data_IF_601529177398
#
_entry.id   IF_601529177398
#
_cell.length_a   1.000
_cell.length_b   1.000
_cell.length_c   1.000
_cell.angle_alpha   90.00
_cell.angle_beta   90.00
_cell.angle_gamma   90.00
#
_symmetry.space_group_name_H-M   'P 1'
#
loop_
_entity.id
_entity.type
_entity.pdbx_description
1 polymer ?
#
# COMPACT_ATOMS: atom_id res chain seq x y z
N UNK A 1 -9.31 -32.49 10.49
CA UNK A 1 -8.62 -31.18 10.72
C UNK A 1 -7.98 -30.28 10.09
N UNK A 2 -9.17 -29.94 8.51
CA UNK A 2 -8.63 -28.76 7.30
C UNK A 2 -8.96 -27.46 7.79
N UNK A 3 -10.32 -27.63 8.80
CA UNK A 3 -10.42 -26.29 8.97
C UNK A 3 -10.19 -25.50 10.36
N UNK A 4 -9.29 -25.71 11.01
CA UNK A 4 -8.11 -25.22 12.11
C UNK A 4 -6.93 -24.56 10.97
N UNK A 5 -6.28 -25.33 9.80
CA UNK A 5 -5.33 -24.90 8.96
C UNK A 5 -5.85 -23.30 8.47
N UNK A 6 -7.03 -23.85 7.84
CA UNK A 6 -7.63 -22.44 7.43
C UNK A 6 -7.59 -21.42 8.15
N UNK A 7 -8.21 -21.73 9.67
CA UNK A 7 -8.12 -20.18 10.60
C UNK A 7 -6.81 -20.00 10.86
N UNK A 8 -5.78 -20.44 10.99
CA UNK A 8 -4.59 -19.91 11.27
C UNK A 8 -4.04 -19.11 10.16
N UNK A 9 -4.07 -19.60 9.16
CA UNK A 9 -3.68 -18.49 7.73
C UNK A 9 -4.11 -17.77 7.72
N UNK A 10 -5.56 -17.71 7.88
CA UNK A 10 -5.88 -16.34 8.11
C UNK A 10 -6.19 -15.39 8.86
N UNK A 11 -5.65 -15.80 10.27
CA UNK A 11 -4.97 -15.31 11.68
C UNK A 11 -3.12 -14.79 11.49
N UNK A 12 -2.63 -15.36 10.92
CA UNK A 12 -1.29 -14.99 9.92
C UNK A 12 -1.25 -14.52 9.10
N UNK A 13 -1.86 -14.21 8.10
CA UNK A 13 -1.76 -13.30 6.65
C UNK A 13 -2.34 -11.47 7.15
N UNK A 14 -3.59 -11.88 8.51
CA UNK A 14 -4.15 -10.78 8.47
C UNK A 14 -3.09 -10.09 9.65
N UNK A 15 -2.16 -10.65 10.16
CA UNK A 15 -1.31 -10.18 11.50
C UNK A 15 -0.05 -9.69 10.98
N UNK A 16 0.39 -10.09 9.62
CA UNK A 16 1.28 -9.31 9.02
C UNK A 16 0.42 -8.07 8.15
N UNK A 17 -0.51 -8.32 7.75
CA UNK A 17 -1.38 -6.94 6.82
C UNK A 17 -1.10 -5.62 8.02
N UNK A 18 -1.81 -6.34 9.29
CA UNK A 18 -2.29 -5.16 10.30
C UNK A 18 -0.72 -4.60 10.61
N UNK A 19 0.57 -5.33 10.81
CA UNK A 19 1.86 -4.46 10.95
C UNK A 19 2.13 -3.33 10.18
N UNK A 20 1.97 -4.21 8.35
CA UNK A 20 2.18 -3.42 7.25
C UNK A 20 1.57 -1.90 7.13
N UNK A 21 0.27 -2.20 8.06
CA UNK A 21 -0.41 -0.87 7.68
C UNK A 21 -0.22 -0.21 9.19
N UNK A 22 0.43 -0.88 10.28
CA UNK A 22 0.62 -0.15 11.09
C UNK A 22 2.11 0.95 11.12
N UNK A 23 3.00 0.20 10.56
CA UNK A 23 3.87 0.72 9.85
C UNK A 23 3.95 1.79 9.00
N UNK A 24 2.86 1.77 8.15
CA UNK A 24 2.50 3.11 7.11
C UNK A 24 1.74 4.40 8.27
N UNK A 25 1.09 4.42 8.93
CA UNK A 25 0.58 5.00 9.85
C UNK A 25 1.57 5.39 10.64
N UNK A 26 2.50 5.05 11.07
CA UNK A 26 4.22 5.10 11.98
C UNK A 26 5.19 5.81 11.31
N UNK A 27 5.01 5.67 10.01
CA UNK A 27 6.39 6.50 9.09
C UNK A 27 6.16 7.58 9.27
N UNK A 28 5.64 8.75 9.91
CA UNK A 28 5.02 9.94 10.31
C UNK A 28 4.93 11.04 8.57
N UNK A 29 4.60 10.00 7.51
CA UNK A 29 4.41 10.96 6.34
C UNK A 29 2.76 10.91 6.38
N UNK A 30 1.97 12.44 6.05
CA UNK A 30 0.99 12.68 6.25
C UNK A 30 0.00 12.04 5.67
N UNK A 31 -0.78 11.12 5.88
CA UNK A 31 -1.92 10.37 4.89
C UNK A 31 -2.98 10.60 5.09
N UNK A 32 -2.97 12.44 5.63
CA UNK A 32 -4.32 12.78 5.72
C UNK A 32 -4.08 13.75 4.25
N UNK A 33 -2.84 13.95 3.34
CA UNK A 33 -2.43 14.43 2.48
C UNK A 33 -3.11 13.91 1.16
N UNK A 34 -3.67 14.43 0.45
CA UNK A 34 -4.27 13.85 -0.70
C UNK A 34 -3.52 12.73 -1.98
N UNK A 35 -2.19 13.00 -1.64
CA UNK A 35 -0.98 12.99 -2.64
C UNK A 35 -0.76 11.05 -1.94
N UNK A 36 -0.28 11.46 -0.72
CA UNK A 36 0.10 10.15 0.03
C UNK A 36 -1.02 8.55 0.55
N UNK A 37 -2.45 9.88 0.84
CA UNK A 37 -3.61 9.03 0.28
C UNK A 37 -3.76 8.32 -0.50
N UNK A 38 -3.60 9.07 -1.98
CA UNK A 38 -3.66 8.65 -3.22
C UNK A 38 -3.11 7.27 -3.51
N UNK A 39 -1.82 7.52 -3.33
CA UNK A 39 -0.99 6.42 -3.64
C UNK A 39 -0.86 5.00 -2.42
N UNK A 40 -0.87 5.38 -1.61
CA UNK A 40 -1.42 4.23 -0.55
C UNK A 40 -2.86 3.45 -0.90
N UNK A 41 -3.54 4.16 -1.39
CA UNK A 41 -4.94 3.58 -1.49
C UNK A 41 -4.95 3.17 -3.10
N UNK A 42 -4.52 3.34 -3.83
CA UNK A 42 -3.97 2.28 -5.20
C UNK A 42 -3.27 1.28 -5.13
N UNK A 43 -2.50 1.41 -4.27
CA UNK A 43 -1.13 0.51 -4.10
C UNK A 43 -2.12 -0.98 -2.82
N UNK A 44 -2.66 -0.58 -2.42
CA UNK A 44 -3.51 -1.51 -1.64
C UNK A 44 -4.60 -1.96 -2.59
N UNK A 45 -5.26 -1.17 -3.53
CA UNK A 45 -6.50 -1.67 -4.21
C UNK A 45 -5.58 -2.79 -5.45
N UNK A 46 -4.64 -2.56 -5.74
CA UNK A 46 -3.87 -2.79 -6.66
C UNK A 46 -3.40 -4.66 -6.44
N UNK A 47 -2.55 -4.37 -4.56
CA UNK A 47 -2.46 -5.45 -4.15
C UNK A 47 -3.20 -6.97 -3.76
N UNK A 48 -4.18 -6.07 -3.13
CA UNK A 48 -5.58 -7.01 -2.89
C UNK A 48 -6.67 -7.31 -4.09
N UNK A 49 -6.61 -6.54 -4.97
CA UNK A 49 -7.74 -6.26 -5.99
C UNK A 49 -7.14 -7.90 -6.79
N UNK A 50 -5.73 -7.90 -7.04
CA UNK A 50 -5.67 -8.93 -7.56
C UNK A 50 -5.40 -8.55 -9.13
N UNK A 51 -4.63 -7.00 -9.03
CA UNK A 51 -4.51 -6.56 -10.57
C UNK A 51 -3.29 -7.48 -11.54
N UNK A 52 -3.47 -8.12 -12.46
CA UNK A 52 -2.28 -8.67 -13.04
C UNK A 52 -2.16 -7.44 -14.98
N UNK A 53 -1.16 -7.63 -14.86
CA UNK A 53 -0.22 -7.14 -16.02
C UNK A 53 0.51 -7.95 -16.97
N UNK A 54 0.20 -8.69 -17.79
CA UNK A 54 0.82 -10.11 -19.27
C UNK A 54 0.88 -9.19 -19.81
N UNK A 55 2.68 -8.91 -19.59
CA UNK A 55 3.48 -7.83 -21.22
C UNK A 55 3.93 -9.31 -21.91
N UNK A 56 3.64 -9.53 -22.83
CA UNK A 56 4.35 -11.12 -23.58
C UNK A 56 4.17 -11.90 -22.93
N UNK A 57 5.78 -12.74 -22.40
CA UNK A 57 5.82 -13.93 -21.53
C UNK A 57 5.92 -14.15 -20.21
N UNK A 58 6.14 -12.49 -19.98
CA UNK A 58 6.22 -11.67 -17.97
C UNK A 58 4.92 -11.16 -17.82
N UNK A 59 4.57 -12.12 -16.93
CA UNK A 59 3.41 -11.69 -15.94
C UNK A 59 3.45 -10.89 -14.70
N UNK A 60 3.11 -9.47 -14.50
CA UNK A 60 3.53 -9.17 -12.98
C UNK A 60 1.76 -9.42 -12.31
N UNK A 61 2.21 -9.74 -11.54
CA UNK A 61 0.83 -10.43 -10.63
C UNK A 61 0.99 -9.91 -9.41
N UNK A 62 -0.14 -9.40 -8.42
CA UNK A 62 -0.25 -9.10 -7.02
C UNK A 62 0.43 -8.42 -6.54
N UNK A 63 1.25 -8.55 -5.20
CA UNK A 63 1.86 -8.26 -4.64
C UNK A 63 3.47 -6.87 -5.15
N UNK A 64 3.65 -7.84 -5.96
CA UNK A 64 5.21 -7.10 -6.47
C UNK A 64 4.61 -5.99 -7.44
N UNK A 65 2.73 -6.32 -8.41
CA UNK A 65 2.50 -5.21 -9.27
C UNK A 65 2.24 -3.95 -8.29
N UNK A 66 1.67 -4.05 -7.15
CA UNK A 66 1.29 -2.89 -6.70
C UNK A 66 3.14 -2.28 -6.06
N UNK A 67 4.34 -2.84 -5.59
CA UNK A 67 5.20 -2.36 -5.36
C UNK A 67 5.51 -1.64 -5.95
N UNK A 68 5.95 -2.20 -7.82
CA UNK A 68 6.25 -1.09 -8.77
C UNK A 68 4.62 -0.35 -9.04
N UNK A 69 3.56 -0.35 -9.41
CA UNK A 69 2.83 1.07 -8.93
C UNK A 69 2.82 1.78 -8.01
N UNK A 70 3.37 1.10 -6.46
CA UNK A 70 3.41 2.43 -5.70
C UNK A 70 4.69 3.36 -5.81
N UNK A 71 5.56 2.87 -6.17
CA UNK A 71 7.04 3.56 -6.27
C UNK A 71 6.83 4.62 -7.78
N UNK A 72 6.64 3.52 -9.00
CA UNK A 72 6.12 4.72 -10.27
C UNK A 72 4.86 5.86 -9.78
N UNK A 73 4.07 5.46 -8.96
CA UNK A 73 3.28 6.69 -8.51
C UNK A 73 3.75 8.06 -7.63
N UNK A 74 4.83 7.48 -6.84
CA UNK A 74 5.51 8.61 -6.16
C UNK A 74 6.90 9.32 -6.92
N UNK A 75 7.35 8.67 -7.84
CA UNK A 75 7.66 9.55 -8.85
C UNK A 75 7.04 10.46 -9.56
N UNK A 76 5.34 10.32 -9.94
CA UNK A 76 5.15 10.79 -10.93
C UNK A 76 4.60 11.80 -10.57
N UNK A 77 4.09 11.84 -9.80
CA UNK A 77 3.06 13.35 -8.61
C UNK A 77 4.14 13.75 -7.87
N UNK A 78 4.56 14.98 -8.44
CA UNK A 78 5.23 16.35 -8.12
C UNK A 78 4.70 16.68 -6.48
N UNK A 79 5.41 16.35 -5.55
CA UNK A 79 5.50 17.01 -4.30
C UNK A 79 5.13 18.16 -4.31
N UNK A 80 3.84 18.66 -3.88
CA UNK A 80 2.98 19.99 -3.26
C UNK A 80 4.06 20.20 -1.92
N UNK A 81 4.36 21.25 -2.37
CA UNK A 81 5.28 21.57 -0.55
C UNK A 81 4.96 21.92 0.64
N UNK A 82 5.19 21.02 1.64
CA UNK A 82 4.70 21.08 3.01
C UNK A 82 4.95 22.79 3.49
N UNK A 83 3.42 23.10 3.85
CA UNK A 83 3.21 24.42 3.81
C UNK A 83 3.50 24.54 5.40
N UNK A 84 4.67 24.96 5.64
CA UNK A 84 5.52 24.95 7.35
C UNK A 84 4.19 25.54 8.17
N UNK A 85 3.40 24.13 9.06
CA UNK A 85 2.83 23.91 10.13
C UNK A 85 3.51 24.88 11.13
N UNK A 86 3.21 26.62 11.22
CA UNK A 86 3.93 27.35 12.57
C UNK A 86 2.31 28.31 12.71
N UNK A 87 1.91 28.02 13.73
CA UNK A 87 1.43 28.80 14.45
C UNK A 87 -0.50 28.95 14.28
N UNK A 88 -1.05 28.23 15.14
CA UNK A 88 -2.38 28.66 15.62
C UNK A 88 -2.09 28.35 17.19
N UNK A 89 -1.16 29.68 17.52
CA UNK A 89 -1.71 30.18 19.22
C UNK A 89 -1.99 29.20 20.11
#
# INVERSE_FOLDING_TARGET
>A
PLPVMGGIMILLFGAIAVVGLNTLVRSGHDLTEARNLAIVALTLVCGIGGMSLSFGSLSFSGIGLAGIVAVVLNLVLPGHREVPENEDI
#
